data_IF_476317531766
#
_entry.id   IF_476317531766
#
_cell.length_a   1.000
_cell.length_b   1.000
_cell.length_c   1.000
_cell.angle_alpha   90.00
_cell.angle_beta   90.00
_cell.angle_gamma   90.00
#
_symmetry.space_group_name_H-M   'P 1'
#
loop_
_entity.id
_entity.type
_entity.pdbx_description
1 polymer ?
#
# COMPACT_ATOMS: atom_id res chain seq x y z
N UNK A 1 7.95 -2.66 -20.89
CA UNK A 1 6.84 -3.41 -21.12
C UNK A 1 6.11 -3.68 -19.94
N UNK A 2 4.94 -3.63 -20.02
CA UNK A 2 3.81 -3.19 -19.11
C UNK A 2 3.98 -4.97 -18.55
N UNK A 3 2.96 -4.99 -17.31
CA UNK A 3 2.99 -6.21 -16.20
C UNK A 3 1.65 -6.85 -17.08
N UNK A 4 0.43 -6.29 -17.26
CA UNK A 4 -0.27 -6.90 -18.06
C UNK A 4 -0.65 -6.14 -19.67
N UNK A 5 -0.57 -7.11 -20.63
CA UNK A 5 -0.99 -6.59 -22.00
C UNK A 5 -2.20 -5.83 -22.03
N UNK A 6 -2.64 -4.65 -22.85
CA UNK A 6 -4.09 -4.62 -22.94
C UNK A 6 -5.02 -5.26 -22.57
N UNK A 7 -5.86 -5.54 -21.55
CA UNK A 7 -6.60 -6.29 -21.35
C UNK A 7 -7.84 -6.57 -22.34
N UNK A 8 -7.63 -7.94 -22.91
CA UNK A 8 -8.93 -8.70 -23.97
C UNK A 8 -10.04 -8.15 -23.81
N UNK A 9 -11.32 -7.79 -24.20
CA UNK A 9 -12.19 -7.77 -23.95
C UNK A 9 -12.91 -8.94 -23.56
N UNK A 10 -12.67 -10.17 -23.73
CA UNK A 10 -12.73 -11.27 -22.84
C UNK A 10 -12.28 -11.21 -21.09
N UNK A 11 -11.03 -11.09 -21.37
CA UNK A 11 -9.95 -10.77 -19.83
C UNK A 11 -11.03 -9.77 -18.83
N UNK A 12 -11.32 -8.43 -19.63
CA UNK A 12 -12.25 -7.44 -19.05
C UNK A 12 -13.37 -7.72 -18.77
N UNK A 13 -14.28 -8.64 -19.26
CA UNK A 13 -15.33 -9.06 -18.54
C UNK A 13 -15.39 -9.67 -17.68
N UNK A 14 -14.61 -10.93 -17.30
CA UNK A 14 -14.27 -11.49 -15.92
C UNK A 14 -14.00 -10.98 -15.41
N UNK A 15 -13.33 -10.10 -15.09
CA UNK A 15 -12.90 -8.57 -14.81
C UNK A 15 -13.79 -8.27 -13.84
N UNK A 16 -14.54 -7.52 -14.42
CA UNK A 16 -16.21 -6.95 -14.32
C UNK A 16 -16.87 -7.72 -13.69
N UNK A 17 -17.16 -8.86 -14.29
CA UNK A 17 -17.93 -9.68 -13.44
C UNK A 17 -17.63 -10.00 -12.02
N UNK A 18 -16.50 -10.76 -11.71
CA UNK A 18 -15.95 -10.35 -11.02
C UNK A 18 -16.04 -9.66 -9.34
N UNK A 19 -15.69 -7.88 -9.65
CA UNK A 19 -15.71 -7.12 -9.19
C UNK A 19 -17.25 -7.14 -8.66
N UNK A 20 -18.46 -7.10 -9.93
CA UNK A 20 -20.01 -7.31 -9.77
C UNK A 20 -20.08 -8.41 -8.71
N UNK A 21 -19.63 -9.61 -8.58
CA UNK A 21 -19.70 -10.72 -7.93
C UNK A 21 -19.67 -9.81 -5.83
N UNK A 22 -18.10 -9.72 -6.50
CA UNK A 22 -17.76 -9.49 -4.89
C UNK A 22 -18.67 -8.01 -4.27
N UNK A 23 -18.94 -6.72 -4.66
CA UNK A 23 -20.02 -5.96 -4.63
C UNK A 23 -21.45 -6.37 -4.56
N UNK A 24 -21.63 -7.30 -5.39
CA UNK A 24 -23.60 -7.58 -4.62
C UNK A 24 -23.12 -9.26 -3.24
N UNK A 25 -22.18 -9.54 -3.36
CA UNK A 25 -22.14 -10.31 -2.16
C UNK A 25 -21.96 -9.50 -0.51
N UNK A 26 -21.24 -8.42 -0.87
CA UNK A 26 -20.62 -7.95 -0.09
C UNK A 26 -22.58 -6.64 0.73
N UNK A 27 -22.87 -6.42 -0.23
CA UNK A 27 -24.46 -5.48 -0.07
C UNK A 27 -25.44 -6.69 0.96
N UNK A 28 -25.08 -8.21 0.09
CA UNK A 28 -26.35 -8.94 0.22
C UNK A 28 -25.57 -9.27 2.04
N UNK A 29 -24.32 -9.64 2.14
CA UNK A 29 -23.66 -9.89 3.68
C UNK A 29 -24.22 -8.64 4.68
N UNK A 30 -24.11 -7.40 4.30
CA UNK A 30 -24.40 -6.26 4.70
C UNK A 30 -26.40 -6.13 5.22
N UNK A 31 -26.94 -6.75 4.41
CA UNK A 31 -28.21 -6.76 4.30
C UNK A 31 -29.02 -7.58 5.34
N UNK A 32 -27.91 -8.44 5.17
CA UNK A 32 -28.99 -9.84 6.42
C UNK A 32 -27.90 -9.86 7.26
N UNK A 33 -26.83 -9.34 7.94
CA UNK A 33 -26.05 -9.33 9.12
C UNK A 33 -26.37 -7.80 9.54
N UNK A 34 -27.07 -6.80 9.75
CA UNK A 34 -27.72 -5.86 9.96
C UNK A 34 -26.18 -5.39 10.45
N UNK A 35 -25.37 -5.59 9.99
CA UNK A 35 -24.06 -4.58 10.36
C UNK A 35 -23.95 -3.08 9.87
N UNK A 36 -23.72 -1.70 10.18
CA UNK A 36 -23.30 -0.89 9.72
C UNK A 36 -22.06 -0.89 8.27
N UNK A 37 -22.41 0.03 7.51
CA UNK A 37 -21.23 0.03 6.19
C UNK A 37 -20.03 0.21 7.20
N UNK A 38 -19.65 1.14 8.18
CA UNK A 38 -18.50 1.73 8.42
C UNK A 38 -17.37 0.24 9.18
N UNK A 39 -18.21 -0.11 10.52
CA UNK A 39 -18.40 -1.39 10.82
C UNK A 39 -17.43 -2.55 9.60
N UNK A 40 -18.31 -2.85 8.90
CA UNK A 40 -17.95 -3.68 7.60
C UNK A 40 -16.28 -3.16 6.96
N UNK A 41 -16.33 -1.75 6.32
CA UNK A 41 -15.56 -1.60 6.48
C UNK A 41 -13.93 -1.51 7.23
N UNK A 42 -14.23 -0.93 8.26
CA UNK A 42 -13.27 -1.22 9.04
C UNK A 42 -12.98 -2.45 9.65
N UNK A 43 -13.55 -3.37 9.39
CA UNK A 43 -13.37 -4.67 9.49
C UNK A 43 -11.90 -5.23 8.37
N UNK A 44 -12.67 -5.16 7.08
CA UNK A 44 -11.52 -5.27 6.14
C UNK A 44 -10.20 -4.13 6.14
N UNK A 45 -10.70 -3.28 7.01
CA UNK A 45 -8.83 -2.43 7.17
C UNK A 45 -8.26 -2.77 8.37
N UNK A 46 -9.31 -4.06 8.90
CA UNK A 46 -8.13 -4.61 10.35
C UNK A 46 -7.81 -6.00 9.68
N UNK A 47 -8.19 -6.24 8.48
CA UNK A 47 -8.03 -8.05 8.24
C UNK A 47 -6.70 -7.45 7.48
N UNK A 48 -6.59 -6.48 6.60
CA UNK A 48 -5.51 -6.37 5.73
C UNK A 48 -4.79 -5.65 6.50
N UNK A 49 -4.47 -4.83 7.00
CA UNK A 49 -3.51 -4.40 8.69
C UNK A 49 -2.91 -6.01 9.48
N UNK A 50 -3.96 -6.57 9.90
CA UNK A 50 -3.64 -8.22 10.41
C UNK A 50 -2.89 -8.99 9.55
N UNK A 51 -3.11 -9.12 8.04
CA UNK A 51 -2.70 -9.75 7.09
C UNK A 51 -1.47 -9.89 6.76
N UNK A 52 -0.67 -8.07 6.60
CA UNK A 52 -0.03 -7.39 6.12
C UNK A 52 1.23 -7.88 7.37
N UNK A 53 0.98 -7.81 8.43
CA UNK A 53 1.73 -8.19 10.26
C UNK A 53 1.51 -9.44 10.59
N UNK A 54 0.58 -9.43 12.12
CA UNK A 54 0.91 -10.24 12.58
C UNK A 54 0.18 -12.08 12.14
N UNK A 55 -0.25 -11.98 11.00
CA UNK A 55 -0.76 -13.24 10.29
C UNK A 55 0.37 -13.44 9.45
N UNK A 56 1.28 -12.42 8.90
CA UNK A 56 2.65 -12.98 8.02
C UNK A 56 3.58 -13.39 8.89
N UNK A 57 3.61 -12.67 10.33
CA UNK A 57 4.72 -13.15 11.27
C UNK A 57 4.50 -13.98 11.49
N UNK A 58 2.80 -14.97 12.24
CA UNK A 58 2.84 -16.21 12.34
C UNK A 58 3.16 -17.52 11.56
N UNK A 59 2.95 -16.97 10.62
CA UNK A 59 2.96 -18.07 9.28
C UNK A 59 4.69 -18.37 9.24
N UNK A 60 5.39 -17.43 9.32
CA UNK A 60 6.54 -17.50 9.18
C UNK A 60 7.35 -18.30 10.62
N UNK A 61 6.63 -18.00 11.69
CA UNK A 61 7.29 -18.57 13.20
C UNK A 61 6.66 -20.47 13.22
N UNK A 62 5.13 -20.36 12.20
CA UNK A 62 4.93 -21.76 11.92
C UNK A 62 6.02 -22.56 11.24
N UNK A 63 6.19 -22.01 10.35
CA UNK A 63 7.33 -22.97 9.36
C UNK A 63 8.57 -22.67 10.01
N UNK A 64 9.08 -22.29 10.60
CA UNK A 64 10.59 -22.54 11.30
C UNK A 64 10.22 -23.68 12.34
N UNK A 65 9.09 -23.54 13.24
CA UNK A 65 8.72 -24.26 13.96
C UNK A 65 8.66 -26.02 13.52
N UNK A 66 8.15 -26.20 12.46
CA UNK A 66 7.84 -27.27 11.29
C UNK A 66 9.58 -27.80 10.79
N UNK A 67 9.65 -26.72 10.23
CA UNK A 67 11.15 -26.97 9.83
C UNK A 67 12.57 -26.86 10.65
N UNK A 68 12.25 -26.33 11.46
CA UNK A 68 13.94 -26.40 12.22
C UNK A 68 13.63 -26.72 13.05
N UNK A 69 12.32 -26.70 13.88
CA UNK A 69 12.53 -27.52 15.31
C UNK A 69 12.29 -26.54 16.58
N UNK A 70 12.73 -25.41 16.59
CA UNK A 70 13.01 -24.17 17.02
C UNK A 70 11.81 -23.92 17.61
N UNK A 71 11.00 -23.89 18.90
CA UNK A 71 10.44 -23.52 20.31
C UNK A 71 10.28 -22.10 19.75
N UNK A 72 8.87 -21.87 19.04
CA UNK A 72 9.12 -20.18 19.03
C UNK A 72 7.78 -20.24 20.51
N UNK A 73 8.36 -20.04 21.32
CA UNK A 73 7.25 -19.82 23.03
C UNK A 73 6.33 -18.72 22.27
N UNK A 74 5.40 -18.47 21.74
CA UNK A 74 4.48 -17.08 21.99
C UNK A 74 3.74 -17.00 23.11
N UNK A 75 4.54 -16.46 24.17
CA UNK A 75 4.15 -16.09 25.24
C UNK A 75 3.37 -14.80 24.67
N UNK A 76 1.99 -15.60 25.31
CA UNK A 76 0.87 -14.53 25.13
C UNK A 76 1.01 -13.30 26.11
N UNK A 77 1.78 -12.63 26.01
CA UNK A 77 2.15 -11.46 27.47
C UNK A 77 0.52 -10.83 27.77
N UNK A 78 0.13 -11.34 28.83
CA UNK A 78 -1.35 -10.34 29.23
C UNK A 78 -0.96 -9.03 29.42
N UNK A 79 -2.45 -8.32 28.66
CA UNK A 79 -2.11 -6.87 29.12
C UNK A 79 -2.21 -6.90 30.95
N UNK A 80 -0.91 -7.30 31.36
CA UNK A 80 -0.52 -6.17 32.65
C UNK A 80 0.21 -5.60 32.62
N UNK A 81 0.34 -4.02 33.10
CA UNK A 81 1.10 -3.06 33.35
C UNK A 81 2.33 -4.31 34.01
N UNK A 82 4.00 -4.17 33.35
CA UNK A 82 5.10 -3.51 34.57
C UNK A 82 5.85 -3.28 34.06
N UNK A 83 5.97 -1.41 33.93
CA UNK A 83 6.94 -0.57 33.49
C UNK A 83 8.02 -0.32 33.34
N UNK A 84 8.40 -1.38 34.54
CA UNK A 84 10.57 -1.87 34.50
C UNK A 84 10.86 -2.96 34.95
N UNK A 85 11.04 -3.49 33.65
CA UNK A 85 11.63 -5.26 33.46
C UNK A 85 11.66 -5.39 31.67
N UNK A 86 12.86 -6.84 31.94
CA UNK A 86 13.34 -7.30 31.17
C UNK A 86 12.49 -7.77 29.64
N UNK A 87 10.98 -7.87 29.89
CA UNK A 87 9.83 -8.04 29.10
C UNK A 87 9.58 -6.68 28.55
N UNK A 88 9.60 -5.33 29.03
CA UNK A 88 9.40 -4.27 28.26
C UNK A 88 10.43 -4.02 26.74
N UNK A 89 11.47 -4.49 26.69
CA UNK A 89 12.41 -4.25 25.58
C UNK A 89 12.19 -5.41 24.79
N UNK A 90 11.54 -6.57 24.93
CA UNK A 90 11.07 -7.42 24.24
C UNK A 90 9.72 -7.14 23.80
N UNK A 91 8.62 -6.32 24.35
CA UNK A 91 7.19 -5.84 23.84
C UNK A 91 7.29 -4.59 22.84
N UNK A 92 8.51 -3.44 22.95
CA UNK A 92 8.68 -2.69 22.23
C UNK A 92 9.51 -3.39 20.47
N UNK A 93 10.12 -4.43 20.90
CA UNK A 93 11.13 -5.42 19.68
C UNK A 93 9.72 -5.49 19.10
N UNK A 94 9.03 -6.40 19.48
CA UNK A 94 7.75 -7.32 19.09
C UNK A 94 6.68 -6.38 18.41
N UNK A 95 6.65 -5.14 19.17
CA UNK A 95 5.70 -4.00 18.39
C UNK A 95 6.53 -3.19 16.82
N UNK A 96 7.49 -3.49 17.10
CA UNK A 96 8.53 -2.13 15.68
C UNK A 96 8.36 -3.05 14.78
N UNK A 97 8.99 -4.71 14.94
CA UNK A 97 9.21 -5.63 13.80
C UNK A 97 7.46 -5.70 13.01
N UNK A 98 6.40 -5.86 13.82
CA UNK A 98 4.60 -5.86 13.60
C UNK A 98 4.78 -4.92 12.32
N UNK A 99 5.05 -3.55 12.45
CA UNK A 99 5.31 -2.28 11.91
C UNK A 99 5.60 -2.16 10.55
N UNK A 100 6.59 -2.98 10.58
CA UNK A 100 7.53 -2.60 9.57
C UNK A 100 7.02 -3.06 8.36
N UNK A 101 6.25 -4.35 8.18
CA UNK A 101 5.97 -4.85 7.12
C UNK A 101 4.81 -3.89 6.60
N UNK A 102 3.89 -3.43 7.27
CA UNK A 102 2.52 -2.74 7.02
C UNK A 102 3.03 -1.27 6.12
N UNK A 103 4.16 -0.54 7.27
CA UNK A 103 4.77 0.65 6.89
C UNK A 103 5.10 0.61 5.75
N UNK A 104 6.04 -0.37 5.71
CA UNK A 104 6.86 -1.05 3.87
C UNK A 104 6.04 -0.22 2.71
N UNK A 105 5.11 -1.66 2.73
CA UNK A 105 4.03 -1.38 1.90
C UNK A 105 3.79 0.16 1.43
N UNK A 106 2.91 0.49 2.47
CA UNK A 106 2.34 1.91 2.59
C UNK A 106 3.82 3.02 1.82
N UNK A 107 4.46 3.03 2.21
CA UNK A 107 5.51 4.06 1.93
C UNK A 107 5.71 3.57 0.45
N UNK A 108 6.24 2.36 -0.41
CA UNK A 108 6.33 2.23 -1.62
C UNK A 108 5.33 2.61 -2.58
N UNK A 109 3.59 2.35 -1.81
CA UNK A 109 2.99 2.57 -2.65
C UNK A 109 2.52 4.21 -2.94
N UNK A 110 2.73 4.79 -1.67
CA UNK A 110 2.77 6.26 -1.86
C UNK A 110 3.92 7.16 -2.54
N UNK A 111 5.18 6.74 -3.09
CA UNK A 111 6.50 6.76 -3.20
C UNK A 111 5.93 6.17 -4.84
N UNK A 112 5.48 5.24 -5.38
CA UNK A 112 4.67 4.83 -6.78
C UNK A 112 4.22 5.77 -7.40
N UNK A 113 2.57 6.06 -6.48
CA UNK A 113 1.96 7.02 -6.78
C UNK A 113 2.54 8.19 -7.58
N UNK A 114 3.28 9.05 -6.44
CA UNK A 114 4.16 9.95 -6.99
C UNK A 114 4.81 9.89 -8.11
N UNK A 115 6.05 9.22 -8.02
CA UNK A 115 6.68 8.97 -9.44
C UNK A 115 5.90 8.65 -10.38
N UNK A 116 4.76 7.57 -10.53
CA UNK A 116 3.95 7.43 -11.65
C UNK A 116 3.22 8.82 -12.37
N UNK A 117 2.27 9.20 -11.19
CA UNK A 117 1.98 10.84 -11.66
C UNK A 117 2.87 11.63 -12.21
N UNK A 118 4.49 11.76 -11.50
CA UNK A 118 5.20 12.68 -12.46
C UNK A 118 5.75 12.56 -13.37
N UNK A 119 5.90 11.26 -13.32
CA UNK A 119 6.22 10.19 -15.20
C UNK A 119 5.10 10.60 -16.30
N UNK A 120 3.70 10.51 -15.63
CA UNK A 120 2.49 10.68 -16.68
C UNK A 120 2.84 12.09 -16.69
N UNK A 121 2.72 12.90 -16.57
CA UNK A 121 2.91 14.64 -16.42
C UNK A 121 3.70 15.20 -17.56
N UNK A 122 5.12 14.18 -17.31
CA UNK A 122 6.24 14.75 -18.30
C UNK A 122 6.14 13.99 -19.76
N UNK A 123 5.14 13.14 -19.59
CA UNK A 123 5.35 11.95 -21.12
C UNK A 123 4.03 11.98 -21.83
N UNK A 124 3.42 12.94 -21.44
CA UNK A 124 1.57 13.24 -22.10
C UNK A 124 0.93 12.59 -22.25
N UNK A 125 -0.51 12.36 -22.61
CA UNK A 125 -1.59 11.82 -22.47
C UNK A 125 -1.94 10.07 -22.63
N UNK A 126 -0.55 9.79 -23.88
CA UNK A 126 -1.13 8.59 -23.84
C UNK A 126 -0.47 7.28 -22.53
N UNK A 127 0.79 8.10 -21.85
CA UNK A 127 0.45 7.23 -20.47
C UNK A 127 -0.04 7.22 -19.58
N UNK A 128 -1.29 7.81 -19.29
CA UNK A 128 -2.41 7.83 -18.56
C UNK A 128 -3.33 6.89 -18.54
N UNK A 129 -3.69 6.33 -19.62
CA UNK A 129 -3.96 5.14 -19.95
C UNK A 129 -3.88 3.70 -18.93
N UNK A 130 -2.83 3.40 -19.51
CA UNK A 130 -1.75 2.20 -18.44
C UNK A 130 -1.45 2.62 -17.08
N UNK A 131 -1.43 4.19 -16.74
CA UNK A 131 -1.21 4.66 -14.93
C UNK A 131 -2.59 4.24 -14.38
N UNK A 132 -3.57 4.72 -14.96
CA UNK A 132 -4.64 4.13 -14.03
C UNK A 132 -4.98 3.30 -13.27
N UNK A 133 -4.83 2.36 -14.09
CA UNK A 133 -5.35 0.62 -13.03
C UNK A 133 -4.45 0.81 -11.90
N UNK A 134 -2.81 1.32 -12.45
CA UNK A 134 -1.93 0.95 -11.48
C UNK A 134 -1.97 2.11 -10.33
N UNK A 135 -2.68 2.97 -10.20
CA UNK A 135 -3.14 4.67 -9.22
C UNK A 135 -4.26 3.50 -8.28
N UNK A 136 -5.57 2.86 -9.00
CA UNK A 136 -6.61 2.31 -9.06
C UNK A 136 -6.14 1.57 -7.15
N UNK A 137 -5.07 0.25 -7.74
CA UNK A 137 -4.67 -1.06 -6.79
C UNK A 137 -4.20 -0.06 -5.88
N UNK A 138 -3.19 0.84 -6.39
CA UNK A 138 -2.35 1.32 -5.11
C UNK A 138 -3.10 2.33 -4.00
N UNK A 139 -3.77 3.24 -4.93
CA UNK A 139 -4.63 3.97 -3.76
C UNK A 139 -5.65 3.11 -2.56
N UNK A 140 -5.86 1.88 -3.33
CA UNK A 140 -6.81 1.12 -2.76
C UNK A 140 -6.17 0.27 -1.25
N UNK A 141 -4.78 0.13 -2.06
CA UNK A 141 -3.94 -0.31 -0.74
C UNK A 141 -4.13 0.58 0.49
N UNK A 142 -3.72 2.28 -0.06
CA UNK A 142 -3.39 3.05 1.04
C UNK A 142 -4.61 3.43 1.52
N UNK A 143 -5.92 3.04 1.00
CA UNK A 143 -7.21 3.49 2.11
C UNK A 143 -7.54 2.63 2.72
N UNK A 144 -6.92 1.61 2.54
CA UNK A 144 -7.07 0.23 3.32
C UNK A 144 -5.87 0.36 4.86
N UNK A 145 -4.96 0.79 4.29
CA UNK A 145 -3.50 1.01 5.43
C UNK A 145 -4.24 2.56 6.33
N UNK A 146 -4.76 3.32 6.02
CA UNK A 146 -4.91 4.91 6.48
C UNK A 146 -4.81 5.04 7.66
N UNK A 147 -6.39 3.71 8.58
CA UNK A 147 -6.17 3.81 10.02
C UNK A 147 -4.94 4.01 10.77
N UNK A 148 -3.97 2.52 9.97
CA UNK A 148 -2.62 2.18 10.27
C UNK A 148 -2.09 3.64 10.43
N UNK A 149 -1.93 3.67 9.33
CA UNK A 149 -0.82 5.44 8.64
C UNK A 149 -1.71 6.51 10.27
N UNK A 150 -2.96 6.36 10.58
CA UNK A 150 -3.86 7.51 11.62
C UNK A 150 -3.21 6.83 12.77
N UNK A 151 -3.31 5.76 13.26
CA UNK A 151 -2.78 5.22 14.48
C UNK A 151 -0.74 5.54 14.83
N UNK A 152 0.00 5.68 13.81
CA UNK A 152 1.25 5.85 13.52
C UNK A 152 1.47 6.86 14.14
N UNK A 153 0.92 7.79 13.66
CA UNK A 153 1.21 9.48 13.12
C UNK A 153 0.37 10.13 14.72
N UNK A 154 -1.04 9.64 15.12
CA UNK A 154 -1.51 9.74 16.49
C UNK A 154 -0.60 9.36 17.86
N UNK A 155 0.02 8.16 17.44
CA UNK A 155 1.17 7.75 18.90
C UNK A 155 1.99 8.76 19.08
N UNK A 156 2.51 9.38 17.50
CA UNK A 156 3.53 10.98 18.01
C UNK A 156 3.12 12.11 17.69
N UNK A 157 2.34 12.54 18.68
CA UNK A 157 1.38 13.55 19.28
C UNK A 157 2.18 14.78 18.54
N UNK A 158 3.25 15.34 18.16
CA UNK A 158 4.34 15.75 17.81
C UNK A 158 4.30 16.06 16.31
N UNK A 159 3.99 15.43 14.83
CA UNK A 159 3.98 15.88 13.99
C UNK A 159 2.66 16.51 13.43
N UNK A 160 3.11 18.15 12.94
CA UNK A 160 2.26 18.94 12.38
C UNK A 160 1.49 18.79 11.30
N UNK A 161 0.15 18.71 11.00
CA UNK A 161 -0.63 18.22 9.27
C UNK A 161 0.18 19.14 8.75
N UNK A 162 0.65 20.70 8.78
CA UNK A 162 1.66 21.01 8.32
C UNK A 162 2.35 20.73 7.56
N UNK A 163 2.94 20.30 8.50
CA UNK A 163 4.42 19.34 7.92
C UNK A 163 4.75 18.77 7.02
N UNK A 164 3.83 17.73 7.38
CA UNK A 164 2.85 16.58 6.48
C UNK A 164 2.53 16.62 5.07
N UNK A 165 1.73 17.88 5.41
CA UNK A 165 1.60 18.82 3.92
C UNK A 165 2.73 19.03 3.34
N UNK A 166 3.61 19.94 3.97
CA UNK A 166 4.76 20.55 3.28
C UNK A 166 5.74 19.05 2.63
N UNK A 167 6.00 18.29 3.25
CA UNK A 167 6.77 17.24 2.89
C UNK A 167 5.93 16.43 1.63
N UNK A 168 5.13 16.27 1.19
CA UNK A 168 4.26 15.53 0.24
C UNK A 168 4.08 16.81 -0.61
N UNK A 169 4.16 18.18 -0.37
CA UNK A 169 4.25 19.06 -1.34
C UNK A 169 5.77 19.28 -2.34
N UNK A 170 6.72 19.30 -1.31
CA UNK A 170 8.20 19.27 -1.54
C UNK A 170 8.61 18.21 -2.44
N UNK A 171 8.58 17.17 -1.79
CA UNK A 171 8.68 15.47 -2.48
C UNK A 171 8.01 15.34 -3.88
N UNK A 172 6.79 15.83 -3.85
CA UNK A 172 6.10 16.11 -5.76
C UNK A 172 7.32 16.76 -6.31
N UNK A 173 7.55 18.37 -6.18
CA UNK A 173 8.16 19.45 -6.60
C UNK A 173 9.57 18.49 -6.93
N UNK A 174 9.82 17.85 -6.13
CA UNK A 174 11.58 17.51 -6.62
C UNK A 174 11.35 15.77 -7.20
N UNK A 175 10.00 15.14 -7.06
CA UNK A 175 10.00 14.12 -8.04
C UNK A 175 9.83 14.91 -9.57
N UNK A 176 9.18 15.34 -9.83
CA UNK A 176 8.92 16.39 -11.34
C UNK A 176 9.63 16.86 -11.59
N UNK A 177 11.13 17.63 -11.09
CA UNK A 177 12.13 18.16 -11.33
C UNK A 177 13.05 17.15 -11.76
N UNK A 178 12.80 15.96 -10.81
CA UNK A 178 14.53 14.84 -10.96
C UNK A 178 13.78 14.02 -12.50
N UNK A 179 12.47 13.63 -12.56
CA UNK A 179 12.14 13.48 -13.95
C UNK A 179 12.60 14.24 -15.36
N UNK A 180 12.93 15.37 -14.65
CA UNK A 180 12.63 16.25 -16.19
C UNK A 180 14.36 16.66 -16.30
N UNK A 181 15.12 16.65 -15.28
CA UNK A 181 16.49 16.58 -15.40
C UNK A 181 16.99 15.01 -15.58
N UNK A 182 16.60 14.09 -15.47
CA UNK A 182 17.66 12.93 -15.08
C UNK A 182 18.43 12.51 -16.69
N UNK A 183 19.52 12.54 -16.24
CA UNK A 183 20.05 12.66 -17.64
C UNK A 183 20.04 11.00 -17.87
N UNK A 184 20.20 9.87 -17.49
CA UNK A 184 19.82 8.61 -17.57
C UNK A 184 18.51 7.78 -18.06
N UNK A 185 17.59 8.70 -18.47
CA UNK A 185 16.20 8.62 -19.14
C UNK A 185 16.84 8.43 -20.69
N UNK A 186 16.71 7.20 -21.26
CA UNK A 186 16.99 6.97 -22.40
C UNK A 186 16.28 8.03 -23.36
N UNK A 187 17.32 8.55 -24.44
CA UNK A 187 17.19 9.63 -25.47
C UNK A 187 15.75 9.01 -26.72
N UNK A 188 15.17 7.93 -26.45
CA UNK A 188 14.23 7.54 -26.91
C UNK A 188 12.84 7.97 -25.89
N UNK A 189 13.17 7.70 -24.55
CA UNK A 189 11.85 8.34 -23.48
C UNK A 189 11.91 9.83 -23.70
N UNK A 190 13.08 10.46 -23.61
CA UNK A 190 12.97 12.19 -23.77
C UNK A 190 12.18 12.10 -25.04
N UNK A 191 12.45 11.89 -26.39
CA UNK A 191 11.50 11.99 -27.38
C UNK A 191 10.28 11.67 -27.64
N UNK A 192 10.03 10.57 -26.78
CA UNK A 192 8.61 10.43 -26.90
C UNK A 192 7.96 11.41 -26.25
N UNK A 193 8.28 11.18 -25.08
CA UNK A 193 7.75 12.92 -23.56
C UNK A 193 7.67 14.18 -24.43
N UNK A 194 8.52 14.68 -25.63
CA UNK A 194 8.63 15.97 -26.16
C UNK A 194 7.39 15.77 -27.45
N UNK A 195 7.07 14.51 -27.68
CA UNK A 195 5.94 14.59 -28.56
C UNK A 195 7.01 14.55 -30.15
N UNK A 196 8.03 14.51 -30.20
CA UNK A 196 9.25 14.24 -31.76
C UNK A 196 8.96 12.94 -32.17
N UNK A 197 8.36 11.73 -31.62
CA UNK A 197 8.45 10.26 -32.16
C UNK A 197 7.04 10.22 -33.27
N UNK A 198 7.38 10.24 -34.74
CA UNK A 198 6.49 9.74 -35.13
C UNK A 198 5.60 8.45 -34.95
N UNK A 199 5.02 7.60 -35.81
CA UNK A 199 4.24 6.65 -35.77
C UNK A 199 4.71 4.89 -35.31
N UNK A 200 5.99 5.16 -35.42
CA UNK A 200 6.42 3.98 -34.98
C UNK A 200 7.41 4.09 -33.68
N UNK A 201 6.53 4.64 -32.55
CA UNK A 201 7.17 4.44 -31.18
C UNK A 201 6.07 3.41 -30.91
#
# INVERSE_FOLDING_TARGET
>A
KFIIPTISNFASMFFIMLFMSIAATGILELRWSGVSIEDWWRNEQFWVIGGTSAHLFAVFQGLLKVLAGIDTNFTVTSKASDDDGEFAELYVFKWTSLIIPPTTVLLINLVGVVAGVSYAINSGYQSWGPLFGKLFFALWVIVHLYPFLKGLLGRQNRTPTIVIVWSILLASIFSLLWVRINPFTSDSNKAASKGQCGINC
#
